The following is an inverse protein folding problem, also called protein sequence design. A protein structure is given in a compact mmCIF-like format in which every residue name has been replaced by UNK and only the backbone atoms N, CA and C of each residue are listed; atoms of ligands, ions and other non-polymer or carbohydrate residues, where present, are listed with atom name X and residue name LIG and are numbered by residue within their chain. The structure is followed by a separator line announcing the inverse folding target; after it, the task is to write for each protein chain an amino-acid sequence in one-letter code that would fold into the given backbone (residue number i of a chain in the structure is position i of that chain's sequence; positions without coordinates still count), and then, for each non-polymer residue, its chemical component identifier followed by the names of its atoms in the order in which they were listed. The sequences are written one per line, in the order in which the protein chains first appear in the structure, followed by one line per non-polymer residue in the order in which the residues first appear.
data_IF_481761575617
#
_entry.id   IF_481761575617
#
_cell.length_a   1.000
_cell.length_b   1.000
_cell.length_c   1.000
_cell.angle_alpha   90.00
_cell.angle_beta   90.00
_cell.angle_gamma   90.00
#
_symmetry.space_group_name_H-M   'P 1'
#
loop_
_entity.id
_entity.type
_entity.pdbx_description
1 polymer ?
#
# COMPACT_ATOMS: atom_id res chain seq x y z
N UNK A 1 13.62 -16.17 3.67
CA UNK A 1 13.22 -15.04 3.36
C UNK A 1 14.50 -14.91 2.54
N UNK A 2 15.91 -15.96 2.97
CA UNK A 2 17.33 -15.55 2.18
C UNK A 2 17.08 -15.51 1.27
N UNK A 3 16.28 -16.20 -0.21
CA UNK A 3 16.01 -15.78 -1.61
C UNK A 3 15.97 -14.16 -2.18
N UNK A 4 15.11 -13.32 -1.65
CA UNK A 4 14.41 -11.85 -1.81
C UNK A 4 15.58 -11.39 -1.56
N UNK A 5 16.87 -11.38 -0.20
CA UNK A 5 17.61 -10.71 0.31
C UNK A 5 19.19 -11.16 -0.80
N UNK A 6 19.24 -12.22 -1.33
CA UNK A 6 20.22 -12.97 -2.20
C UNK A 6 19.99 -12.65 -3.41
N UNK A 7 18.92 -12.26 -3.76
CA UNK A 7 18.88 -11.22 -5.20
C UNK A 7 18.26 -10.47 -5.54
N UNK A 8 18.26 -9.33 -3.94
CA UNK A 8 18.19 -7.79 -4.01
C UNK A 8 18.84 -7.28 -4.80
N UNK A 9 19.95 -7.35 -5.49
CA UNK A 9 20.61 -6.66 -6.89
C UNK A 9 19.78 -6.96 -8.07
N UNK A 10 18.80 -8.23 -8.48
CA UNK A 10 18.70 -8.12 -9.48
C UNK A 10 16.83 -8.12 -9.68
N UNK A 11 16.67 -6.74 -10.17
CA UNK A 11 15.70 -6.31 -10.62
C UNK A 11 14.09 -7.47 -11.10
N UNK A 12 14.47 -8.17 -11.80
CA UNK A 12 13.94 -8.79 -12.44
C UNK A 12 13.57 -10.37 -11.31
N UNK A 13 14.29 -10.60 -10.45
CA UNK A 13 14.11 -11.73 -9.88
C UNK A 13 13.39 -10.91 -8.32
N UNK A 14 13.94 -10.01 -8.48
CA UNK A 14 12.86 -9.08 -7.20
C UNK A 14 11.58 -9.32 -7.24
N UNK A 15 11.39 -8.99 -8.75
CA UNK A 15 9.39 -8.90 -8.99
C UNK A 15 8.83 -9.91 -9.15
N UNK A 16 9.59 -11.14 -9.24
CA UNK A 16 9.11 -12.37 -9.30
C UNK A 16 9.08 -13.24 -8.01
N UNK A 17 9.93 -12.92 -6.93
CA UNK A 17 10.17 -13.29 -6.00
C UNK A 17 8.71 -12.62 -4.77
N UNK A 18 8.43 -11.26 -5.22
CA UNK A 18 7.24 -10.48 -5.02
C UNK A 18 5.60 -10.93 -5.29
N UNK A 19 6.05 -11.11 -6.43
CA UNK A 19 4.66 -11.85 -7.07
C UNK A 19 4.15 -12.97 -6.43
N UNK A 20 5.52 -13.75 -6.19
CA UNK A 20 4.71 -15.37 -5.38
C UNK A 20 4.33 -14.98 -4.10
N UNK A 21 4.98 -14.17 -3.54
CA UNK A 21 4.84 -13.68 -2.11
C UNK A 21 3.10 -13.27 -2.11
N UNK A 22 2.85 -12.45 -2.81
CA UNK A 22 1.42 -11.94 -3.11
C UNK A 22 0.78 -12.84 -3.43
N UNK A 23 0.63 -14.17 -4.25
CA UNK A 23 0.21 -15.37 -4.68
C UNK A 23 -0.05 -16.25 -3.38
N UNK A 24 0.72 -16.48 -2.30
CA UNK A 24 0.51 -17.34 -1.42
C UNK A 24 -0.01 -16.72 -0.05
N UNK A 25 0.36 -15.52 -0.05
CA UNK A 25 -0.65 -14.72 1.53
C UNK A 25 -1.90 -13.94 1.16
N UNK A 26 -2.40 -15.50 0.40
CA UNK A 26 -4.29 -15.49 0.35
C UNK A 26 -4.70 -15.85 1.68
N UNK A 27 -3.61 -16.79 2.10
CA UNK A 27 -4.09 -17.26 3.48
C UNK A 27 -3.15 -16.83 5.07
N UNK A 28 -3.93 -16.27 5.97
CA UNK A 28 -3.40 -15.66 7.22
C UNK A 28 -2.31 -15.91 7.76
N UNK A 29 -2.17 -17.57 7.89
CA UNK A 29 -0.88 -18.36 8.60
C UNK A 29 0.16 -18.00 7.85
N UNK A 30 0.07 -17.75 6.22
CA UNK A 30 1.50 -17.64 5.29
C UNK A 30 1.59 -16.26 5.82
N UNK A 31 0.78 -15.00 5.61
CA UNK A 31 0.79 -13.86 6.07
C UNK A 31 1.82 -13.91 7.48
N UNK A 32 1.26 -14.70 8.32
CA UNK A 32 2.32 -14.54 9.54
C UNK A 32 3.48 -15.24 9.35
N UNK A 33 3.62 -15.90 8.78
CA UNK A 33 4.27 -16.80 8.39
C UNK A 33 6.24 -15.91 7.36
N UNK A 34 5.58 -15.71 6.71
CA UNK A 34 6.21 -14.54 6.44
C UNK A 34 6.79 -13.26 6.74
N UNK A 35 5.95 -12.65 7.36
CA UNK A 35 6.04 -11.45 8.30
C UNK A 35 7.19 -12.27 9.36
N UNK A 36 7.27 -13.73 10.22
CA UNK A 36 7.95 -14.27 10.97
C UNK A 36 9.65 -14.20 10.46
N UNK A 37 9.19 -14.26 9.14
CA UNK A 37 10.74 -15.13 8.43
C UNK A 37 11.44 -14.06 8.47
N UNK A 38 11.13 -12.22 8.39
CA UNK A 38 11.51 -11.15 8.05
C UNK A 38 10.60 -10.60 6.82
N UNK A 39 9.76 -11.32 6.16
CA UNK A 39 9.85 -10.75 5.02
C UNK A 39 9.22 -9.20 4.79
N UNK A 40 8.68 -8.54 5.57
CA UNK A 40 8.31 -7.10 5.46
C UNK A 40 9.86 -6.18 5.40
N UNK A 41 10.65 -6.73 6.19
CA UNK A 41 11.98 -6.16 6.22
C UNK A 41 12.89 -6.09 4.53
N UNK A 42 12.83 -7.13 4.31
CA UNK A 42 13.39 -7.48 2.62
C UNK A 42 12.23 -7.25 1.81
N UNK A 43 11.13 -6.78 1.94
CA UNK A 43 10.31 -6.54 0.88
C UNK A 43 10.47 -4.84 0.61
N UNK A 44 10.61 -4.07 2.01
CA UNK A 44 11.23 -2.57 2.13
C UNK A 44 12.39 -2.32 1.81
N UNK A 45 13.49 -3.03 2.15
CA UNK A 45 14.44 -2.83 1.18
C UNK A 45 14.66 -3.27 -0.06
N UNK A 46 14.36 -4.02 -0.67
CA UNK A 46 13.72 -4.25 -2.39
C UNK A 46 13.55 -2.75 -2.89
N UNK A 47 11.96 -2.73 -2.46
CA UNK A 47 11.60 -1.44 -2.51
C UNK A 47 12.81 0.09 -2.77
N UNK A 48 13.28 0.98 -1.49
CA UNK A 48 13.99 1.33 -1.24
C UNK A 48 15.42 1.54 -2.08
N UNK A 49 16.14 0.14 -1.99
CA UNK A 49 17.02 -0.15 -3.39
C UNK A 49 16.86 0.30 -4.97
N UNK A 50 15.59 -0.26 -4.78
CA UNK A 50 15.10 -0.24 -6.71
C UNK A 50 14.61 0.90 -6.32
N UNK A 51 13.96 1.80 -5.75
CA UNK A 51 13.26 3.22 -5.57
C UNK A 51 12.89 3.80 -7.45
N UNK A 52 13.94 3.63 -8.22
CA UNK A 52 13.63 3.82 -9.36
C UNK A 52 13.13 2.82 -10.30
N UNK A 53 12.73 1.97 -9.93
CA UNK A 53 11.75 1.21 -11.19
C UNK A 53 10.51 1.13 -10.34
N UNK A 54 9.65 1.87 -11.17
CA UNK A 54 8.22 1.49 -10.90
C UNK A 54 7.66 0.54 -10.59
N UNK A 55 8.13 -0.49 -10.85
CA UNK A 55 7.51 -2.36 -11.23
C UNK A 55 8.06 -2.98 -9.88
N UNK A 56 9.30 -2.52 -9.26
CA UNK A 56 9.92 -3.14 -8.12
C UNK A 56 9.16 -2.30 -7.05
N UNK A 57 8.65 -0.89 -7.14
CA UNK A 57 7.91 -0.03 -6.10
C UNK A 57 6.48 -0.85 -6.27
N UNK A 58 5.76 -1.04 -7.13
CA UNK A 58 4.36 -1.43 -7.45
C UNK A 58 3.78 -2.74 -6.80
N UNK A 59 5.32 -3.45 -6.81
CA UNK A 59 5.16 -5.05 -6.02
C UNK A 59 5.37 -5.26 -5.37
N UNK A 60 5.85 -4.36 -4.69
CA UNK A 60 6.48 -4.13 -3.39
C UNK A 60 5.21 -3.29 -2.20
N UNK A 61 4.53 -2.85 -2.84
CA UNK A 61 3.28 -2.13 -2.17
C UNK A 61 2.75 -3.15 -2.12
N UNK A 62 2.34 -4.15 -3.22
CA UNK A 62 1.38 -5.08 -3.40
C UNK A 62 1.52 -6.00 -2.54
N UNK A 63 2.96 -6.42 -2.43
CA UNK A 63 3.14 -7.61 -0.99
C UNK A 63 2.62 -7.22 0.28
N UNK A 64 3.23 -5.83 0.44
CA UNK A 64 3.14 -5.19 1.39
C UNK A 64 1.38 -4.89 2.48
N UNK A 65 0.61 -4.89 1.03
CA UNK A 65 -0.65 -4.50 1.35
C UNK A 65 -1.27 -5.76 1.60
N UNK A 66 -1.25 -6.58 0.78
CA UNK A 66 -1.63 -8.30 1.00
C UNK A 66 -0.61 -8.90 2.58
N UNK A 67 0.00 -8.52 3.05
CA UNK A 67 0.61 -8.66 4.50
C UNK A 67 -0.31 -7.93 5.09
N UNK A 68 -0.56 -6.80 5.30
CA UNK A 68 -1.20 -5.72 5.75
C UNK A 68 -2.96 -6.35 6.12
N UNK A 69 -3.45 -6.86 5.10
CA UNK A 69 -5.01 -6.64 5.04
C UNK A 69 -5.20 -7.93 5.97
N UNK A 70 -6.15 -7.51 7.03
CA UNK A 70 -7.43 -7.80 7.95
C UNK A 70 -6.24 -8.52 9.15
N UNK A 71 -4.97 -7.81 9.03
CA UNK A 71 -3.79 -8.62 10.37
C UNK A 71 -3.41 -7.07 10.17
N UNK A 72 -3.86 -6.63 11.79
CA UNK A 72 -3.41 -5.00 12.37
C UNK A 72 -2.31 -5.97 12.89
N UNK A 73 -1.76 -6.82 13.49
CA UNK A 73 -0.71 -6.89 14.23
C UNK A 73 1.16 -6.72 12.97
N UNK A 74 0.71 -7.34 11.54
CA UNK A 74 1.21 -6.86 10.34
C UNK A 74 1.38 -5.90 10.27
N UNK A 75 0.54 -4.97 10.50
CA UNK A 75 0.12 -3.63 10.02
C UNK A 75 1.43 -3.11 10.96
N UNK A 76 1.23 -3.25 12.24
CA UNK A 76 2.16 -2.81 13.09
C UNK A 76 3.84 -3.04 12.75
N UNK A 77 4.26 -4.49 12.41
CA UNK A 77 5.36 -4.52 11.80
C UNK A 77 5.44 -3.87 10.74
N UNK A 78 5.02 -3.73 9.73
CA UNK A 78 5.26 -3.03 8.69
C UNK A 78 5.36 -1.33 8.89
N UNK A 79 4.78 -0.67 9.65
CA UNK A 79 4.78 0.33 10.20
C UNK A 79 5.98 0.32 11.01
N UNK A 80 6.22 -0.09 11.58
CA UNK A 80 7.50 -0.12 12.33
C UNK A 80 8.66 -0.76 11.53
N UNK A 81 8.48 -1.24 10.68
CA UNK A 81 9.62 -1.41 9.57
C UNK A 81 9.99 -0.18 8.50
N UNK A 82 9.11 0.75 8.97
CA UNK A 82 9.54 2.03 7.35
C UNK A 82 8.39 1.55 6.57
N UNK A 83 7.67 0.91 6.37
CA UNK A 83 7.05 0.58 5.16
C UNK A 83 6.39 1.54 4.77
N UNK A 84 5.19 2.30 5.36
CA UNK A 84 4.58 3.42 5.12
C UNK A 84 5.37 4.26 4.77
N UNK A 85 6.43 4.82 5.15
CA UNK A 85 7.20 5.53 4.87
C UNK A 85 8.21 5.67 3.39
N UNK A 86 8.30 4.05 3.11
CA UNK A 86 9.05 3.27 1.93
C UNK A 86 8.03 3.67 0.83
N UNK A 87 6.55 3.51 0.68
CA UNK A 87 5.35 3.26 0.00
C UNK A 87 5.03 5.05 0.20
N UNK A 88 5.29 6.00 0.69
CA UNK A 88 5.26 7.39 -0.14
C UNK A 88 6.40 7.86 -0.16
N UNK A 89 7.28 7.58 -0.56
CA UNK A 89 8.52 7.92 -1.48
C UNK A 89 8.50 7.30 -2.45
N UNK A 90 8.15 5.94 -2.78
CA UNK A 90 7.61 5.47 -4.01
C UNK A 90 6.45 6.22 -4.54
N UNK A 91 5.76 6.89 -4.24
CA UNK A 91 4.59 7.82 -4.79
C UNK A 91 5.67 8.91 -5.51
N UNK A 92 6.07 9.23 -4.98
CA UNK A 92 7.06 10.80 -5.19
C UNK A 92 7.87 10.37 -6.23
N UNK A 93 8.61 9.26 -6.48
CA UNK A 93 8.97 8.79 -6.76
C UNK A 93 8.71 8.55 -8.62
N UNK A 94 7.31 8.00 -8.33
CA UNK A 94 6.62 7.87 -9.71
C UNK A 94 4.98 8.14 -9.89
N UNK A 95 5.38 9.80 -9.74
CA UNK A 95 4.01 10.08 -9.67
C UNK A 95 2.51 9.87 -10.77
N UNK A 96 3.51 9.70 -11.74
CA UNK A 96 2.65 9.30 -13.65
C UNK A 96 2.56 7.68 -13.65
N UNK A 97 2.71 7.05 -12.61
CA UNK A 97 2.39 5.52 -12.10
C UNK A 97 1.19 4.94 -11.76
N UNK A 98 -0.01 4.74 -12.45
CA UNK A 98 -0.98 4.79 -11.78
C UNK A 98 -0.92 3.46 -10.85
N UNK A 99 -0.61 2.27 -11.14
CA UNK A 99 0.18 1.15 -10.44
C UNK A 99 0.81 1.48 -9.11
N UNK A 100 1.59 1.92 -9.19
CA UNK A 100 2.84 2.33 -7.79
C UNK A 100 1.81 3.08 -6.62
N UNK A 101 0.92 4.47 -7.59
CA UNK A 101 -0.16 5.07 -7.01
C UNK A 101 -1.21 4.28 -6.07
N UNK A 102 -1.64 3.21 -6.78
CA UNK A 102 -2.93 2.44 -6.48
C UNK A 102 -2.37 1.95 -5.48
N UNK A 103 -1.21 1.48 -5.47
CA UNK A 103 -1.04 0.05 -4.15
C UNK A 103 -0.52 0.49 -3.21
N UNK A 104 0.41 1.85 -3.43
CA UNK A 104 0.74 2.79 -1.85
C UNK A 104 -0.60 3.04 -1.86
N UNK A 105 -1.94 3.28 -2.05
CA UNK A 105 -2.98 3.68 -1.54
C UNK A 105 -3.76 2.69 -0.51
N UNK A 106 -3.62 1.42 -1.22
CA UNK A 106 -4.25 0.16 -1.10
C UNK A 106 -3.45 -0.21 0.49
N UNK A 107 -2.00 0.20 0.11
CA UNK A 107 -1.34 -0.29 1.71
C UNK A 107 -1.41 0.50 2.83
N UNK A 108 -1.34 2.30 2.82
CA UNK A 108 -1.80 2.93 3.30
C UNK A 108 -3.15 2.82 4.39
N UNK A 109 -4.12 2.13 3.28
CA UNK A 109 -5.60 2.15 3.91
C UNK A 109 -5.58 0.97 4.83
N UNK A 110 -4.76 0.21 4.60
CA UNK A 110 -4.84 -1.26 5.02
C UNK A 110 -4.52 -1.20 6.51
N UNK A 111 -3.23 -0.54 6.37
CA UNK A 111 -2.09 -0.15 7.77
C UNK A 111 -3.05 0.45 8.81
N UNK A 112 -4.24 1.55 8.31
CA UNK A 112 -5.11 2.43 9.21
C UNK A 112 -6.64 1.65 9.47
N UNK A 113 -6.91 0.89 8.30
CA UNK A 113 -8.45 0.52 8.49
C UNK A 113 -8.59 -0.23 10.22
N UNK A 114 -8.04 -0.74 10.82
CA UNK A 114 -8.02 -1.28 12.01
C UNK A 114 -7.92 -0.67 13.39
N UNK A 115 -7.04 0.25 13.05
CA UNK A 115 -6.22 1.10 14.43
C UNK A 115 -5.80 2.39 13.83
N UNK A 116 -6.45 3.66 14.10
CA UNK A 116 -5.94 5.01 14.53
C UNK A 116 -4.31 5.33 14.51
N UNK A 117 -3.62 3.99 15.44
CA UNK A 117 -2.71 4.05 16.10
C UNK A 117 -1.48 5.07 15.06
N UNK A 118 -0.96 4.50 13.35
CA UNK A 118 -0.45 4.98 12.86
C UNK A 118 -1.21 6.05 12.10
N UNK A 119 -1.64 6.66 12.12
CA UNK A 119 -2.90 7.79 11.10
C UNK A 119 -1.75 9.45 11.37
N UNK A 120 -1.88 9.52 12.70
CA UNK A 120 -0.60 11.03 13.02
C UNK A 120 0.30 11.18 12.26
N UNK A 121 0.71 9.38 12.38
CA UNK A 121 2.68 9.33 11.73
C UNK A 121 2.66 9.37 10.41
N UNK A 122 1.70 8.83 9.90
CA UNK A 122 1.25 8.72 8.34
C UNK A 122 1.26 10.21 7.80
N UNK A 123 0.28 10.77 8.53
CA UNK A 123 -0.08 12.00 7.89
C UNK A 123 1.71 13.11 8.14
N UNK A 124 2.35 12.65 8.97
CA UNK A 124 2.98 13.87 9.39
C UNK A 124 3.96 13.36 8.44
N UNK A 125 4.56 11.91 7.96
CA UNK A 125 5.71 11.90 6.56
C UNK A 125 4.74 12.70 5.24
N UNK A 126 3.58 13.18 5.20
CA UNK A 126 3.22 13.99 4.32
C UNK A 126 1.95 12.88 3.44
N UNK A 127 1.23 12.12 3.50
CA UNK A 127 0.41 11.13 3.10
C UNK A 127 -0.76 11.99 2.82
N UNK A 128 -1.27 12.80 3.07
CA UNK A 128 -2.56 13.23 2.70
C UNK A 128 -2.21 13.92 1.05
N UNK A 129 -1.13 14.85 1.09
CA UNK A 129 -1.11 15.14 0.18
C UNK A 129 -0.61 14.49 -1.60
N UNK A 130 0.03 13.55 -0.94
CA UNK A 130 0.28 12.86 -1.60
C UNK A 130 -0.81 11.66 -2.45
N UNK A 131 -1.34 11.46 -1.26
CA UNK A 131 -2.67 10.38 -1.91
C UNK A 131 -3.67 11.55 -2.69
N UNK A 132 -3.89 12.92 -2.16
CA UNK A 132 -4.90 14.00 -3.04
C UNK A 132 -4.11 13.96 -4.34
N UNK A 133 -3.40 14.18 -4.48
CA UNK A 133 -2.42 14.28 -5.55
C UNK A 133 -2.67 13.01 -6.79
N UNK A 134 -2.61 11.76 -6.28
CA UNK A 134 -2.88 10.78 -6.60
C UNK A 134 -4.35 10.47 -7.09
N UNK A 135 -5.50 11.09 -6.41
CA UNK A 135 -6.57 10.84 -7.03
C UNK A 135 -6.80 11.61 -8.10
N UNK A 136 -6.30 12.66 -7.80
CA UNK A 136 -6.64 13.86 -8.80
C UNK A 136 -5.56 13.49 -10.32
N UNK A 137 -4.93 12.89 -10.26
CA UNK A 137 -3.61 12.49 -11.26
C UNK A 137 -4.48 10.86 -11.96
N UNK A 138 -4.88 10.15 -11.31
CA UNK A 138 -5.10 8.86 -12.09
C UNK A 138 -7.02 8.14 -11.37
N UNK A 139 -7.25 8.07 -12.63
CA UNK A 139 -9.09 8.02 -11.80
C UNK A 139 -9.02 6.70 -11.40
N UNK A 140 -8.60 5.85 -11.62
CA UNK A 140 -8.60 4.57 -10.95
C UNK A 140 -7.91 4.05 -9.53
N UNK A 141 -7.80 5.40 -9.06
CA UNK A 141 -6.76 5.53 -7.35
C UNK A 141 -8.65 6.17 -6.66
N UNK A 142 -9.19 6.25 -7.58
CA UNK A 142 -10.21 7.64 -6.86
C UNK A 142 -10.66 6.79 -5.70
N UNK A 143 -11.24 6.07 -5.83
CA UNK A 143 -12.12 5.04 -4.70
C UNK A 143 -11.19 5.00 -3.77
N UNK A 144 -10.22 4.27 -4.23
CA UNK A 144 -8.80 4.14 -3.09
C UNK A 144 -8.44 4.89 -2.35
N UNK A 145 -8.12 6.22 -2.95
CA UNK A 145 -7.47 7.31 -2.07
C UNK A 145 -8.78 7.82 -1.27
N UNK A 146 -9.55 8.14 -1.47
CA UNK A 146 -10.78 8.55 -1.13
C UNK A 146 -10.89 7.17 0.66
N UNK A 147 -10.91 6.59 0.41
CA UNK A 147 -10.91 5.93 1.20
C UNK A 147 -9.70 5.26 2.22
N UNK A 148 -8.21 5.52 1.86
CA UNK A 148 -6.95 5.47 2.58
C UNK A 148 -7.19 7.05 3.28
N UNK A 149 -7.53 8.00 2.42
CA UNK A 149 -7.72 9.77 3.20
C UNK A 149 -8.99 9.81 4.40
N UNK A 150 -10.65 8.87 3.96
CA UNK A 150 -10.94 9.00 4.68
C UNK A 150 -10.40 7.75 6.51
N UNK A 151 -10.04 6.84 5.87
CA UNK A 151 -9.35 5.84 7.37
C UNK A 151 -8.02 6.63 7.93
N UNK A 152 -7.74 7.51 7.68
CA UNK A 152 -6.57 8.41 7.97
C UNK A 152 -7.18 9.64 8.94
N UNK A 153 -8.27 9.98 8.66
CA UNK A 153 -9.17 10.94 8.96
C UNK A 153 -9.23 12.57 8.48
N UNK A 154 -8.74 12.18 7.47
CA UNK A 154 -8.63 13.24 6.88
C UNK A 154 -10.16 14.20 5.95
N UNK A 155 -10.49 15.15 5.54
CA UNK A 155 -11.47 15.04 5.37
C UNK A 155 -11.91 14.95 3.51
N UNK A 156 -13.47 14.20 2.91
CA UNK A 156 -13.03 13.72 1.91
C UNK A 156 -14.75 13.59 1.75
N UNK A 157 -15.28 14.02 0.56
CA UNK A 157 -16.21 14.47 0.36
C UNK A 157 -16.82 13.36 -0.19
N UNK A 158 -18.06 12.50 -0.12
CA UNK A 158 -18.69 11.23 -0.35
C UNK A 158 -19.86 11.72 -1.50
N UNK A 159 -19.76 11.25 -2.20
CA UNK A 159 -20.93 11.30 -3.20
C UNK A 159 -21.62 9.90 -2.98
N UNK A 160 -23.14 10.24 -2.27
CA UNK A 160 -23.52 9.28 -2.31
C UNK A 160 -24.26 8.53 -3.88
N UNK A 161 -24.03 8.20 -4.39
CA UNK A 161 -24.39 7.31 -5.33
C UNK A 161 -26.17 7.00 -5.18
N UNK A 162 -26.39 6.44 -4.21
CA UNK A 162 -27.56 5.85 -4.29
C UNK A 162 -28.31 6.37 -2.88
N UNK A 163 -29.49 6.97 -2.98
CA UNK A 163 -30.12 7.98 -1.75
C UNK A 163 -31.13 6.92 -0.92
N UNK A 164 -31.11 5.92 -1.11
CA UNK A 164 -31.90 4.75 -0.79
C UNK A 164 -33.94 5.07 -0.83
N UNK A 165 -34.45 6.35 -1.80
CA UNK A 165 -35.59 6.52 -2.26
C UNK A 165 -35.43 5.58 -3.72
N UNK A 166 -36.69 4.45 -3.90
CA UNK A 166 -36.99 3.96 -5.39
C UNK A 166 -37.67 5.01 -5.63
N UNK A 167 -36.76 6.06 -7.16
CA UNK A 167 -37.12 7.15 -7.73
C UNK A 167 -35.84 7.20 -8.64
N UNK A 168 -35.98 7.06 -10.33
CA UNK A 168 -35.25 6.85 -11.17
C UNK A 168 -33.67 7.76 -11.25
N UNK A 169 -32.98 6.62 -11.71
CA UNK A 169 -31.69 7.17 -11.95
C UNK A 169 -31.27 8.92 -12.67
N UNK A 170 -30.82 9.69 -12.02
CA UNK A 170 -30.75 11.24 -12.63
C UNK A 170 -29.66 10.64 -14.01
N UNK A 171 -30.20 11.70 -14.66
CA UNK A 171 -29.83 12.05 -16.18
C UNK A 171 -28.33 11.87 -16.49
#
# INVERSE_FOLDING_TARGET
MALLADCIDHQDLVKQVLSALRAIAGNDDVKDAIVRAGGTECIVAAMTQHLASPQVCEQSCAALCVLALRKPENSQVIVEGGGALAALEAMKAHPKEAGVQKQACMLIRNLVARSQAFSQLILDLGAEALIVQARVAHRDCEDVAKAALRDLGCHVELRELWTGQKGNLAP
#
